data_IF_854839961977
#
_entry.id   IF_854839961977
#
_cell.length_a   1.000
_cell.length_b   1.000
_cell.length_c   1.000
_cell.angle_alpha   90.00
_cell.angle_beta   90.00
_cell.angle_gamma   90.00
#
_symmetry.space_group_name_H-M   'P 1'
#
loop_
_entity.id
_entity.type
_entity.pdbx_description
1 polymer ?
#
# COMPACT_ATOMS: atom_id res chain seq x y z
N UNK A 1 -32.42 -33.14 -5.69
CA UNK A 1 -33.06 -31.80 -5.03
C UNK A 1 -32.41 -31.96 -3.77
N UNK A 2 -31.78 -31.60 -3.39
CA UNK A 2 -32.04 -30.59 -1.82
C UNK A 2 -31.83 -29.50 -2.03
N UNK A 3 -32.40 -28.66 -1.23
CA UNK A 3 -32.24 -27.18 -0.90
C UNK A 3 -31.01 -25.71 -1.02
N UNK A 4 -30.47 -25.16 -1.97
CA UNK A 4 -29.86 -24.20 -2.14
C UNK A 4 -28.78 -23.24 -0.63
N UNK A 5 -27.70 -23.32 -0.58
CA UNK A 5 -27.22 -22.31 0.17
C UNK A 5 -26.91 -20.58 -0.56
N UNK A 6 -27.65 -19.71 0.10
CA UNK A 6 -27.43 -18.18 -0.66
C UNK A 6 -26.38 -17.75 0.13
N UNK A 7 -25.48 -17.21 -0.88
CA UNK A 7 -24.36 -16.74 -0.61
C UNK A 7 -24.59 -15.24 -0.28
N UNK A 8 -25.18 -14.67 1.06
CA UNK A 8 -25.33 -13.28 1.39
C UNK A 8 -24.14 -12.84 2.25
N UNK A 9 -23.74 -11.27 2.45
CA UNK A 9 -22.52 -11.25 2.91
C UNK A 9 -21.27 -10.85 2.31
N UNK A 10 -21.60 -10.00 1.28
CA UNK A 10 -20.57 -9.04 0.41
C UNK A 10 -20.61 -7.97 1.08
N UNK A 11 -19.46 -7.50 1.65
CA UNK A 11 -19.43 -6.23 1.84
C UNK A 11 -19.49 -4.86 1.19
N UNK A 12 -19.72 -4.42 1.28
CA UNK A 12 -20.18 -3.17 -0.23
C UNK A 12 -18.55 -2.16 -0.42
N UNK A 13 -18.25 -2.02 -1.67
CA UNK A 13 -17.31 -1.06 -1.29
C UNK A 13 -17.50 0.46 -0.66
N UNK A 14 -17.25 0.78 0.59
CA UNK A 14 -17.50 2.22 0.99
C UNK A 14 -16.95 3.31 0.07
N UNK A 15 -18.06 4.36 -0.40
CA UNK A 15 -17.93 5.43 -0.80
C UNK A 15 -17.37 6.30 0.35
N UNK A 16 -16.93 7.21 0.13
CA UNK A 16 -16.68 8.43 1.51
C UNK A 16 -16.62 9.73 0.62
N UNK A 17 -17.73 10.81 1.27
CA UNK A 17 -17.87 11.97 1.18
C UNK A 17 -18.17 12.73 2.53
N UNK A 18 -17.63 13.68 2.80
CA UNK A 18 -17.42 15.05 3.42
C UNK A 18 -16.58 15.90 3.24
N UNK A 19 -16.19 16.73 3.64
CA UNK A 19 -17.37 18.00 4.20
C UNK A 19 -16.72 19.31 4.69
N UNK A 20 -17.03 20.73 4.78
CA UNK A 20 -15.52 21.72 4.10
C UNK A 20 -16.74 22.97 5.10
N UNK A 21 -15.27 23.30 5.86
CA UNK A 21 -15.49 24.65 6.61
C UNK A 21 -13.56 25.27 7.33
N UNK A 22 -13.67 26.37 7.19
CA UNK A 22 -12.26 26.83 7.45
C UNK A 22 -12.21 27.12 9.31
N UNK A 23 -10.93 28.01 9.76
CA UNK A 23 -9.83 28.34 8.78
C UNK A 23 -8.63 27.98 10.16
N UNK A 24 -7.69 29.29 10.22
CA UNK A 24 -5.80 28.74 10.65
C UNK A 24 -5.68 29.16 11.60
N UNK A 25 -4.45 28.79 12.38
CA UNK A 25 -3.46 29.28 12.13
C UNK A 25 -1.66 28.85 11.90
N UNK A 26 -1.34 28.89 10.99
CA UNK A 26 0.65 28.97 11.42
C UNK A 26 1.26 27.62 11.84
N UNK A 27 1.81 26.62 10.70
CA UNK A 27 3.24 26.56 10.30
C UNK A 27 3.05 26.18 9.21
N UNK A 28 4.08 26.65 8.66
CA UNK A 28 4.21 26.28 6.99
C UNK A 28 5.55 25.35 6.86
N UNK A 29 4.82 24.43 6.68
CA UNK A 29 5.74 22.59 6.46
C UNK A 29 5.49 23.44 5.06
N UNK A 30 6.63 23.00 3.88
CA UNK A 30 5.99 23.21 2.38
C UNK A 30 5.51 21.62 1.76
N UNK A 31 4.66 22.24 0.57
CA UNK A 31 4.03 20.81 0.62
C UNK A 31 4.52 20.13 -0.62
N UNK A 32 6.20 20.09 -0.13
CA UNK A 32 6.71 19.28 -1.34
C UNK A 32 6.86 17.64 -0.61
N UNK A 33 5.73 17.63 -1.41
CA UNK A 33 5.29 15.93 -1.24
C UNK A 33 6.44 15.38 -2.13
N UNK A 34 6.08 13.79 -1.86
CA UNK A 34 7.31 12.98 -2.22
C UNK A 34 6.54 12.80 -4.13
N UNK A 35 7.88 12.84 -4.87
CA UNK A 35 7.76 12.61 -6.70
C UNK A 35 7.56 11.46 -6.23
N UNK A 36 7.32 10.99 -7.41
CA UNK A 36 6.91 9.91 -8.01
C UNK A 36 7.43 9.40 -8.58
N UNK A 37 8.07 7.76 -8.53
CA UNK A 37 9.37 7.49 -8.94
C UNK A 37 9.16 7.38 -10.61
N UNK A 38 9.91 7.62 -11.47
CA UNK A 38 9.72 7.78 -12.74
C UNK A 38 8.66 8.06 -12.98
N UNK A 39 8.30 9.46 -12.68
CA UNK A 39 6.65 10.00 -13.25
C UNK A 39 6.57 10.55 -14.61
N UNK A 40 7.98 11.04 -14.65
CA UNK A 40 7.58 11.44 -16.19
C UNK A 40 7.75 10.17 -16.98
N UNK A 41 8.48 9.12 -17.08
CA UNK A 41 8.08 8.02 -17.81
C UNK A 41 7.74 7.37 -17.91
N UNK A 42 6.54 7.25 -16.74
CA UNK A 42 5.48 6.42 -16.47
C UNK A 42 4.02 7.16 -17.03
N UNK A 43 4.37 8.59 -16.70
CA UNK A 43 3.64 9.28 -17.62
C UNK A 43 3.75 9.18 -19.37
N UNK A 44 4.49 9.42 -19.68
CA UNK A 44 4.73 9.51 -21.35
C UNK A 44 4.76 8.02 -21.66
N UNK A 45 4.40 7.08 -21.17
CA UNK A 45 3.43 6.07 -21.47
C UNK A 45 2.26 5.45 -21.60
N UNK A 46 1.35 6.20 -20.01
CA UNK A 46 0.43 5.67 -20.05
C UNK A 46 -0.29 6.75 -20.34
N UNK A 47 -0.18 8.11 -20.24
CA UNK A 47 -1.25 9.48 -20.47
C UNK A 47 -1.86 8.90 -21.64
N UNK A 48 -3.12 9.33 -22.22
CA UNK A 48 -3.99 9.08 -23.12
C UNK A 48 -5.13 10.04 -23.54
N UNK A 49 -5.26 10.70 -24.49
CA UNK A 49 -6.58 11.55 -25.04
C UNK A 49 -7.86 10.66 -25.62
N UNK A 50 -7.44 9.08 -25.13
CA UNK A 50 -8.61 8.17 -25.64
C UNK A 50 -9.60 8.17 -24.43
N UNK A 51 -11.33 8.11 -24.94
CA UNK A 51 -12.20 7.87 -23.37
C UNK A 51 -11.97 6.13 -22.81
N UNK A 52 -12.32 6.12 -21.69
CA UNK A 52 -12.11 5.14 -21.01
C UNK A 52 -11.73 5.12 -19.46
N UNK A 53 -10.76 3.82 -19.38
CA UNK A 53 -10.15 4.15 -17.76
C UNK A 53 -8.80 3.99 -17.77
N UNK A 54 -8.20 4.71 -17.42
CA UNK A 54 -6.74 4.54 -16.44
C UNK A 54 -6.84 4.04 -15.12
N UNK A 55 -6.16 2.77 -14.86
CA UNK A 55 -5.99 2.18 -13.65
C UNK A 55 -4.43 2.47 -12.92
N UNK A 56 -4.47 3.06 -11.46
CA UNK A 56 -3.55 2.68 -10.70
C UNK A 56 -3.61 1.96 -9.74
N UNK A 57 -3.36 0.75 -9.51
CA UNK A 57 -3.89 -0.55 -8.86
C UNK A 57 -2.67 -0.05 -7.47
N UNK A 58 -2.12 0.63 -7.33
CA UNK A 58 -1.35 0.87 -5.81
C UNK A 58 -0.84 2.53 -5.81
N UNK A 59 -2.21 3.26 -5.71
CA UNK A 59 -2.21 4.58 -6.08
C UNK A 59 -1.72 5.50 -4.95
N UNK A 60 -1.52 4.96 -3.76
CA UNK A 60 -0.60 5.71 -2.72
C UNK A 60 -1.60 7.10 -2.53
N UNK A 61 -0.40 8.02 -2.02
CA UNK A 61 -0.69 9.36 -2.16
C UNK A 61 -0.87 9.89 -3.04
N UNK A 62 -1.51 9.26 -4.24
CA UNK A 62 -1.92 9.92 -5.29
C UNK A 62 -1.22 10.26 -6.64
N UNK A 63 -0.18 10.20 -6.55
CA UNK A 63 1.42 10.95 -7.01
C UNK A 63 1.30 10.60 -8.60
N UNK A 64 1.38 9.21 -8.88
CA UNK A 64 0.88 9.05 -10.03
C UNK A 64 -0.53 9.23 -10.99
N UNK A 65 -0.94 9.17 -10.26
CA UNK A 65 -2.71 9.46 -10.27
C UNK A 65 -2.40 10.91 -10.72
N UNK A 66 -2.04 12.39 -10.38
CA UNK A 66 -2.34 13.32 -10.78
C UNK A 66 -1.75 14.01 -11.65
N UNK A 67 -0.10 13.27 -11.78
CA UNK A 67 0.51 13.26 -13.13
C UNK A 67 -0.59 12.71 -14.46
N UNK A 68 -1.13 11.31 -14.20
CA UNK A 68 -1.43 10.85 -15.20
C UNK A 68 -3.36 11.48 -15.73
N UNK A 69 -3.77 11.99 -14.64
CA UNK A 69 -4.52 12.92 -14.87
C UNK A 69 -4.49 14.05 -15.52
N UNK A 70 -4.01 14.29 -15.22
CA UNK A 70 -2.93 16.02 -15.63
C UNK A 70 -2.27 16.01 -17.37
N UNK A 71 -2.56 14.94 -17.96
CA UNK A 71 -1.18 14.63 -19.17
C UNK A 71 -2.98 13.73 -19.79
N UNK A 72 -3.81 13.21 -19.33
CA UNK A 72 -4.61 12.76 -20.48
C UNK A 72 -5.90 13.34 -20.55
N UNK A 73 -6.73 13.05 -21.52
CA UNK A 73 -7.80 13.76 -22.29
C UNK A 73 -8.85 14.21 -21.48
N UNK A 74 -9.69 14.95 -21.58
CA UNK A 74 -10.74 15.35 -20.46
C UNK A 74 -11.80 13.78 -20.25
N UNK A 75 -12.07 13.09 -21.04
CA UNK A 75 -12.84 11.88 -21.21
C UNK A 75 -12.09 10.81 -20.78
N UNK A 76 -10.94 10.66 -20.25
CA UNK A 76 -10.46 9.97 -19.63
C UNK A 76 -10.47 10.03 -17.95
N UNK A 77 -10.93 8.64 -17.29
CA UNK A 77 -11.42 8.82 -16.03
C UNK A 77 -9.80 7.69 -15.57
N UNK A 78 -9.69 8.11 -13.82
CA UNK A 78 -9.12 7.44 -13.23
C UNK A 78 -9.82 6.85 -11.97
N UNK A 79 -9.27 5.34 -12.25
CA UNK A 79 -9.56 4.39 -10.72
C UNK A 79 -7.99 3.96 -10.23
N UNK A 80 -8.19 4.52 -8.99
CA UNK A 80 -7.29 4.03 -8.18
C UNK A 80 -7.96 2.69 -7.01
N UNK A 81 -6.68 2.41 -6.58
CA UNK A 81 -6.31 1.04 -5.75
C UNK A 81 -5.93 1.56 -4.35
N UNK A 82 -5.97 1.02 -3.41
CA UNK A 82 -4.83 0.66 -2.60
C UNK A 82 -5.59 -0.21 -1.53
N UNK A 83 -4.84 -0.53 -0.34
CA UNK A 83 -5.69 -1.24 0.43
C UNK A 83 -4.75 -0.83 2.22
N UNK A 84 -4.04 0.44 1.72
CA UNK A 84 -3.95 1.55 2.77
C UNK A 84 -4.95 2.76 2.88
N UNK A 85 -6.18 2.26 3.89
CA UNK A 85 -7.09 3.51 3.57
C UNK A 85 -6.50 4.80 4.00
N UNK A 86 -5.74 5.09 5.04
CA UNK A 86 -4.78 6.30 5.00
C UNK A 86 -4.16 7.25 3.41
N UNK A 87 -3.36 6.22 2.86
CA UNK A 87 -3.27 6.26 1.75
C UNK A 87 -4.25 6.83 0.96
N UNK A 88 -5.50 6.27 0.71
CA UNK A 88 -6.80 6.79 -0.21
C UNK A 88 -7.28 8.20 0.33
N UNK A 89 -6.92 8.28 1.76
CA UNK A 89 -7.22 10.00 2.59
C UNK A 89 -6.45 10.93 1.83
N UNK A 90 -4.95 10.70 1.74
CA UNK A 90 -4.11 11.87 1.28
C UNK A 90 -4.52 11.73 -0.31
N UNK A 91 -4.57 10.64 -1.00
CA UNK A 91 -4.89 10.63 -2.55
C UNK A 91 -6.20 11.76 -2.83
N UNK A 92 -7.19 11.13 -2.03
CA UNK A 92 -8.62 12.16 -2.34
C UNK A 92 -8.13 13.50 -2.06
N UNK A 93 -7.33 13.96 -1.04
CA UNK A 93 -6.98 15.40 -1.00
C UNK A 93 -6.38 15.88 -1.45
N UNK A 94 -5.27 15.26 -2.52
CA UNK A 94 -4.29 15.54 -3.39
C UNK A 94 -4.68 15.53 -4.67
N UNK A 95 -6.15 14.83 -5.41
CA UNK A 95 -6.93 15.09 -6.06
C UNK A 95 -8.08 15.69 -6.72
N UNK A 96 -8.38 16.36 -5.52
CA UNK A 96 -9.90 17.34 -5.31
C UNK A 96 -10.22 18.06 -6.69
N UNK A 97 -8.86 18.57 -7.48
CA UNK A 97 -9.19 19.35 -8.31
C UNK A 97 -9.50 18.29 -9.70
N UNK A 98 -9.06 16.79 -9.91
CA UNK A 98 -9.36 15.98 -10.15
C UNK A 98 -10.73 15.11 -10.03
N UNK A 99 -11.76 15.35 -8.83
CA UNK A 99 -12.89 14.52 -8.08
C UNK A 99 -13.47 13.76 -9.40
N UNK A 100 -13.88 14.78 -10.22
CA UNK A 100 -14.86 14.68 -10.82
C UNK A 100 -14.65 13.13 -12.29
N UNK A 101 -13.21 13.29 -12.28
CA UNK A 101 -12.63 12.00 -13.34
C UNK A 101 -11.84 10.88 -12.45
N UNK A 102 -12.34 10.74 -10.90
CA UNK A 102 -11.72 9.94 -10.24
C UNK A 102 -12.71 9.16 -9.53
N UNK A 103 -12.02 7.80 -9.51
CA UNK A 103 -13.08 6.61 -8.20
C UNK A 103 -11.72 6.55 -7.38
N UNK A 104 -11.90 6.33 -6.47
CA UNK A 104 -10.76 5.46 -5.22
C UNK A 104 -11.16 4.19 -4.54
N UNK A 105 -10.92 3.42 -4.25
CA UNK A 105 -11.41 2.06 -4.29
C UNK A 105 -10.60 1.18 -2.98
N UNK A 106 -11.36 1.10 -1.96
CA UNK A 106 -10.40 0.25 -1.09
C UNK A 106 -10.04 -1.32 -0.94
N UNK A 107 -9.17 -1.17 -1.67
CA UNK A 107 -8.56 -3.19 -2.44
C UNK A 107 -7.64 -2.85 -2.18
N UNK A 108 -7.21 -4.23 -2.53
CA UNK A 108 -5.96 -5.01 -3.01
C UNK A 108 -5.86 -5.19 -4.47
N UNK A 109 -4.68 -4.65 -4.90
CA UNK A 109 -4.77 -4.94 -6.50
C UNK A 109 -4.70 -6.11 -7.10
N UNK A 110 -4.76 -7.32 -6.25
CA UNK A 110 -5.38 -8.71 -6.62
C UNK A 110 -6.73 -8.82 -7.07
N UNK A 111 -7.78 -7.91 -6.15
CA UNK A 111 -9.22 -7.31 -6.36
C UNK A 111 -8.97 -6.69 -8.10
N UNK A 112 -8.65 -6.53 -8.13
CA UNK A 112 -8.54 -5.33 -9.25
C UNK A 112 -10.02 -6.04 -10.59
N UNK A 113 -9.74 -7.26 -10.74
CA UNK A 113 -10.76 -7.49 -11.68
C UNK A 113 -11.93 -7.98 -10.98
N UNK A 114 -12.57 -8.27 -9.84
CA UNK A 114 -14.24 -7.66 -9.55
C UNK A 114 -14.42 -5.97 -9.37
N UNK A 115 -13.25 -5.46 -8.97
CA UNK A 115 -12.99 -3.90 -8.89
C UNK A 115 -13.66 -3.12 -10.18
N UNK A 116 -13.31 -3.95 -11.45
CA UNK A 116 -13.67 -3.19 -12.66
C UNK A 116 -14.75 -3.68 -13.32
N UNK A 117 -15.09 -5.06 -12.96
CA UNK A 117 -16.73 -5.50 -13.05
C UNK A 117 -17.54 -4.77 -12.65
N UNK A 118 -17.63 -4.64 -11.06
CA UNK A 118 -18.57 -3.45 -10.60
C UNK A 118 -18.57 -1.98 -10.76
N UNK A 119 -17.21 -1.12 -11.09
CA UNK A 119 -17.20 0.58 -11.04
C UNK A 119 -16.87 0.72 -12.49
N UNK A 120 -16.29 -0.26 -13.39
CA UNK A 120 -16.43 0.09 -15.26
C UNK A 120 -16.52 -0.81 -16.20
N UNK A 121 -17.99 -1.11 -15.90
CA UNK A 121 -18.42 -2.29 -16.85
C UNK A 121 -18.49 -1.95 -18.15
N UNK A 122 -17.91 -2.98 -18.78
CA UNK A 122 -17.63 -3.01 -20.23
C UNK A 122 -17.05 -1.39 -20.92
N UNK A 123 -16.51 -0.59 -19.65
CA UNK A 123 -15.28 0.17 -19.91
C UNK A 123 -14.12 0.15 -20.83
N UNK A 124 -13.61 0.62 -21.72
CA UNK A 124 -12.31 0.56 -22.50
C UNK A 124 -11.04 0.92 -20.89
N UNK A 125 -10.42 -0.08 -20.82
CA UNK A 125 -9.02 0.12 -19.68
C UNK A 125 -8.22 0.51 -20.93
N UNK A 126 -7.62 1.58 -20.84
CA UNK A 126 -6.23 2.38 -21.70
C UNK A 126 -4.93 1.67 -21.38
N UNK A 127 -4.96 1.39 -19.70
CA UNK A 127 -3.66 1.29 -19.16
C UNK A 127 -3.84 0.97 -17.35
N UNK A 128 -3.07 0.35 -17.13
CA UNK A 128 -3.12 -0.15 -15.54
C UNK A 128 -1.48 0.13 -15.35
N UNK A 129 -1.15 0.61 -14.25
CA UNK A 129 -0.46 1.16 -13.47
C UNK A 129 -0.07 0.11 -12.05
N UNK A 130 1.08 -0.56 -11.71
CA UNK A 130 1.57 -1.02 -10.72
C UNK A 130 2.61 -0.55 -10.09
N UNK A 131 2.92 0.40 -9.09
CA UNK A 131 4.30 1.20 -8.39
C UNK A 131 4.12 -0.03 -7.10
N UNK A 132 5.03 -1.01 -7.80
CA UNK A 132 5.36 -1.73 -6.49
C UNK A 132 6.36 -1.63 -5.57
N UNK A 133 5.84 -0.94 -4.06
CA UNK A 133 7.14 -0.72 -2.75
C UNK A 133 6.08 -0.64 -1.92
N UNK A 134 6.55 0.49 -1.07
CA UNK A 134 5.94 1.24 0.56
C UNK A 134 5.74 2.65 -0.04
N UNK A 135 5.19 3.05 0.03
CA UNK A 135 5.05 4.63 0.44
C UNK A 135 5.43 4.77 0.93
N UNK A 136 5.60 6.66 1.06
CA UNK A 136 6.68 7.48 2.56
C UNK A 136 5.58 7.43 3.83
N UNK A 137 4.36 7.66 3.83
CA UNK A 137 3.35 7.40 4.21
C UNK A 137 3.41 6.61 5.85
N UNK A 138 3.51 5.17 4.68
CA UNK A 138 3.87 4.15 5.53
C UNK A 138 5.44 3.56 6.37
N UNK A 139 6.45 4.42 5.81
CA UNK A 139 7.91 4.67 6.33
C UNK A 139 7.78 5.98 7.36
N UNK A 140 7.54 7.48 6.78
CA UNK A 140 7.58 8.42 8.28
C UNK A 140 6.22 8.00 9.18
N UNK A 141 5.44 7.49 8.70
CA UNK A 141 4.57 7.03 10.04
C UNK A 141 4.71 5.50 10.85
N UNK A 142 6.04 6.47 11.63
CA UNK A 142 6.71 5.33 13.04
C UNK A 142 5.90 4.70 13.31
N UNK A 143 4.56 3.85 13.91
CA UNK A 143 3.82 3.55 14.52
C UNK A 143 3.48 2.37 13.91
N UNK A 144 3.71 1.89 12.85
CA UNK A 144 3.54 1.19 11.20
C UNK A 144 4.63 0.02 11.57
N UNK A 145 5.41 0.44 12.18
CA UNK A 145 6.70 -0.82 12.08
C UNK A 145 7.58 -0.95 11.09
N UNK A 146 7.34 -0.04 9.66
CA UNK A 146 8.41 -0.44 8.53
C UNK A 146 9.28 0.15 8.54
N UNK A 147 9.48 1.25 9.60
CA UNK A 147 11.14 2.25 9.94
C UNK A 147 11.83 1.55 10.97
N UNK A 148 13.22 1.18 10.19
CA UNK A 148 14.58 1.31 10.79
C UNK A 148 14.93 2.13 11.63
N UNK A 149 14.66 3.47 10.94
CA UNK A 149 15.26 5.05 12.74
C UNK A 149 14.87 4.81 13.45
N UNK A 150 13.65 4.39 13.99
CA UNK A 150 12.85 4.48 15.12
C UNK A 150 12.27 3.01 16.10
N UNK A 151 12.40 3.14 17.00
CA UNK A 151 11.81 1.64 17.57
C UNK A 151 10.44 1.92 17.74
N UNK A 152 9.44 1.01 17.17
CA UNK A 152 7.76 1.25 17.05
C UNK A 152 7.47 -0.36 17.00
N UNK A 153 6.35 -0.53 17.25
CA UNK A 153 5.58 -1.90 17.21
C UNK A 153 5.86 -2.34 16.06
N UNK A 154 6.15 -3.81 16.33
CA UNK A 154 6.38 -4.83 15.12
C UNK A 154 4.78 -5.25 14.43
N UNK A 155 4.26 -3.89 13.44
CA UNK A 155 3.02 -4.55 12.98
C UNK A 155 3.05 -4.15 11.86
N UNK A 156 4.24 -4.01 10.93
CA UNK A 156 3.98 -4.13 9.28
C UNK A 156 3.17 -4.23 8.44
N UNK A 157 1.66 -4.03 8.48
CA UNK A 157 0.40 -4.78 7.60
C UNK A 157 0.53 -2.65 7.27
N UNK A 158 0.09 -3.43 5.73
CA UNK A 158 -0.15 -2.57 5.11
C UNK A 158 -1.66 -1.72 4.96
N UNK A 159 -2.46 -2.63 5.64
CA UNK A 159 -3.99 -2.49 5.89
C UNK A 159 -3.54 -3.27 7.05
N UNK A 160 -3.98 -2.13 8.17
CA UNK A 160 -3.96 -2.16 9.92
C UNK A 160 -5.80 -2.90 10.48
N UNK A 161 -6.38 -3.01 9.35
CA UNK A 161 -7.48 -3.26 9.76
C UNK A 161 -7.79 -5.08 9.38
N UNK A 162 -6.93 -5.34 8.77
CA UNK A 162 -6.61 -6.97 8.08
C UNK A 162 -5.75 -7.86 8.68
N UNK A 163 -5.25 -9.01 8.41
CA UNK A 163 -4.16 -10.14 8.42
C UNK A 163 -3.77 -10.00 9.69
N UNK A 164 -2.75 -10.44 9.80
CA UNK A 164 -1.32 -10.78 10.95
C UNK A 164 -0.50 -9.61 10.93
N UNK A 165 -0.21 -8.78 12.18
CA UNK A 165 1.30 -8.44 12.29
C UNK A 165 2.07 -8.93 12.53
N UNK A 166 3.35 -8.51 11.93
CA UNK A 166 4.66 -9.44 11.95
C UNK A 166 5.07 -9.57 13.56
N UNK A 167 4.96 -9.18 14.24
CA UNK A 167 4.53 -9.59 15.73
C UNK A 167 3.93 -11.35 15.66
N UNK A 168 2.98 -11.16 15.58
CA UNK A 168 2.17 -12.55 15.82
C UNK A 168 2.73 -13.71 14.61
N UNK A 169 2.71 -13.41 13.38
CA UNK A 169 3.82 -14.02 12.86
C UNK A 169 5.06 -14.84 12.99
N UNK A 170 5.88 -13.63 13.63
CA UNK A 170 7.59 -14.08 14.44
C UNK A 170 7.10 -14.99 15.44
N UNK A 171 5.77 -14.88 16.63
CA UNK A 171 5.58 -15.43 17.41
C UNK A 171 5.05 -16.83 17.07
N UNK A 172 4.48 -16.96 15.66
CA UNK A 172 4.02 -18.58 15.26
C UNK A 172 4.97 -19.38 14.28
N UNK A 173 5.53 -18.42 13.65
CA UNK A 173 6.05 -19.44 12.82
C UNK A 173 7.36 -20.41 13.71
N UNK A 174 8.13 -21.39 13.06
CA UNK A 174 9.38 -22.30 13.24
C UNK A 174 10.45 -21.74 12.81
N UNK A 175 11.52 -21.94 12.96
CA UNK A 175 12.62 -21.34 12.76
C UNK A 175 12.93 -21.81 11.21
N UNK A 176 12.66 -23.25 10.55
CA UNK A 176 12.42 -23.54 9.27
C UNK A 176 11.53 -22.54 8.54
N UNK A 177 10.47 -22.21 8.88
CA UNK A 177 9.73 -21.69 8.44
C UNK A 177 10.15 -20.05 7.85
N UNK A 178 10.62 -19.76 9.17
CA UNK A 178 11.02 -18.57 9.40
C UNK A 178 12.38 -18.34 8.23
N UNK A 179 13.61 -19.12 8.72
CA UNK A 179 14.49 -19.32 7.65
C UNK A 179 14.26 -19.33 5.60
N UNK A 180 12.77 -20.07 5.68
CA UNK A 180 12.89 -19.94 4.42
C UNK A 180 12.20 -18.80 4.02
N UNK A 181 11.13 -17.88 4.90
CA UNK A 181 10.81 -16.54 4.27
C UNK A 181 12.03 -15.89 3.94
N UNK A 182 12.91 -15.33 5.03
CA UNK A 182 13.70 -14.64 5.32
C UNK A 182 14.77 -14.88 3.64
N UNK A 183 15.18 -16.32 3.42
CA UNK A 183 15.18 -16.50 1.91
C UNK A 183 14.95 -16.44 0.66
N UNK A 184 13.32 -16.47 0.80
CA UNK A 184 13.10 -16.82 -0.07
C UNK A 184 12.30 -15.41 -0.36
N UNK A 185 12.09 -14.34 -0.02
CA UNK A 185 11.42 -12.94 0.54
C UNK A 185 12.65 -11.86 0.37
N UNK A 186 13.75 -12.58 1.44
CA UNK A 186 14.46 -11.54 1.66
C UNK A 186 16.03 -11.77 1.20
N UNK A 187 16.43 -12.74 0.55
CA UNK A 187 17.85 -13.17 -0.26
C UNK A 187 18.47 -13.16 1.14
N UNK A 188 18.02 -13.60 2.12
CA UNK A 188 19.51 -13.52 3.37
C UNK A 188 19.89 -14.48 3.34
N UNK A 189 21.94 -14.92 2.72
CA UNK A 189 22.57 -15.81 3.19
C UNK A 189 22.69 -16.43 4.57
N UNK A 190 22.52 -15.50 5.37
CA UNK A 190 22.29 -16.18 6.72
C UNK A 190 21.03 -16.50 7.36
N UNK A 191 19.70 -16.44 6.26
CA UNK A 191 18.89 -16.91 6.76
C UNK A 191 18.27 -18.04 8.05
N UNK A 192 18.55 -19.16 8.16
CA UNK A 192 19.11 -20.17 9.28
C UNK A 192 19.80 -19.68 10.29
N UNK A 193 20.65 -18.30 10.56
CA UNK A 193 21.27 -18.03 11.97
C UNK A 193 20.53 -16.91 12.65
N UNK A 194 19.42 -16.09 11.26
CA UNK A 194 19.39 -14.98 12.17
C UNK A 194 17.53 -15.60 12.56
N UNK A 195 16.81 -16.73 11.92
CA UNK A 195 15.51 -17.37 12.29
C UNK A 195 15.89 -17.83 13.65
N UNK A 196 17.44 -18.84 13.76
CA UNK A 196 17.06 -18.94 15.03
C UNK A 196 17.55 -18.02 16.32
N UNK A 197 18.14 -16.74 15.77
CA UNK A 197 18.31 -15.57 16.98
C UNK A 197 16.85 -15.29 17.19
N UNK A 198 16.23 -14.71 16.14
CA UNK A 198 14.69 -14.83 16.38
C UNK A 198 13.56 -15.47 16.57
N UNK A 199 13.46 -16.68 16.80
CA UNK A 199 13.33 -17.90 17.87
C UNK A 199 13.24 -17.71 19.72
N UNK A 200 15.16 -17.68 19.60
CA UNK A 200 15.74 -17.06 20.81
C UNK A 200 15.45 -15.84 21.76
N UNK A 201 15.17 -14.64 21.16
CA UNK A 201 14.91 -13.76 21.29
C UNK A 201 13.13 -13.48 21.50
N UNK A 202 12.08 -14.39 21.37
CA UNK A 202 10.79 -14.35 21.56
C UNK A 202 10.62 -14.03 22.89
N UNK A 203 9.99 -13.19 23.14
CA UNK A 203 8.63 -12.78 21.98
C UNK A 203 8.87 -11.27 22.15
N UNK A 204 8.94 -11.26 20.36
CA UNK A 204 9.55 -9.70 19.63
C UNK A 204 8.46 -8.69 19.35
N UNK A 205 8.16 -7.64 19.51
CA UNK A 205 7.39 -6.66 19.86
C UNK A 205 7.24 -5.39 19.17
N UNK A 206 8.49 -5.46 19.21
CA UNK A 206 9.05 -4.13 18.59
C UNK A 206 9.96 -3.96 17.65
N UNK A 207 10.49 -3.28 16.56
CA UNK A 207 11.27 -2.89 15.46
C UNK A 207 12.76 -3.16 16.29
N UNK A 208 13.08 -2.55 16.90
CA UNK A 208 13.97 -2.36 17.80
C UNK A 208 14.58 -3.63 18.58
N UNK A 209 13.92 -4.26 18.78
CA UNK A 209 13.86 -6.26 19.58
C UNK A 209 14.72 -7.24 18.11
N UNK A 210 13.87 -6.83 16.92
CA UNK A 210 13.91 -7.81 15.71
C UNK A 210 15.23 -6.94 14.83
N UNK A 211 15.70 -5.37 15.08
CA UNK A 211 17.07 -5.33 14.49
C UNK A 211 18.23 -5.98 15.45
N UNK A 212 18.13 -5.94 16.72
CA UNK A 212 18.96 -6.50 17.96
C UNK A 212 19.43 -7.93 17.39
N UNK A 213 18.18 -8.77 17.27
CA UNK A 213 17.97 -10.28 17.25
C UNK A 213 18.74 -10.54 15.92
N UNK A 214 18.29 -9.59 14.88
CA UNK A 214 19.35 -10.00 13.10
C UNK A 214 20.40 -9.68 13.12
N UNK A 215 21.18 -8.35 13.94
CA UNK A 215 22.27 -7.84 14.13
C UNK A 215 23.08 -8.66 15.26
N UNK A 216 22.67 -9.04 15.84
CA UNK A 216 23.70 -10.28 16.83
C UNK A 216 23.71 -11.68 16.00
N UNK A 217 22.99 -11.60 14.84
CA UNK A 217 23.16 -13.13 14.52
C UNK A 217 23.50 -12.64 12.48
N UNK A 218 23.91 -11.71 12.55
CA UNK A 218 24.82 -11.55 11.21
C UNK A 218 26.40 -10.93 11.68
N UNK A 219 26.89 -11.81 11.11
CA UNK A 219 28.76 -11.27 11.36
C UNK A 219 28.97 -10.10 10.73
N UNK A 220 30.11 -9.17 11.61
CA UNK A 220 30.18 -8.23 10.88
C UNK A 220 30.77 -8.26 9.60
N UNK A 221 30.65 -7.04 8.68
CA UNK A 221 31.53 -7.53 7.50
C UNK A 221 33.15 -6.89 7.89
N UNK A 222 34.00 -8.24 7.05
CA UNK A 222 35.41 -8.38 6.76
C UNK A 222 35.97 -7.16 5.81
#
# INVERSE_FOLDING_TARGET
MPAGCRPADRCAPTLVAHGLSSSPPETEVTAAGHDPVMVERVTALLATDQPGVLVDATIGPGGHAAALLSASGPATRLVGLDRDAAALEVAHERLGDHAARLTLVHAAFDELGDVLDDIAPAEPVRAVLYDLGMSSLQLDHAERGFSLSSDAPLDMRMDPSSGEPASALLDRLNAQELAALLRDYGEERHARRIARAIVAARPIRRTGQLVEAVTAAVPARA
#
